data_IF_974676454947
#
_entry.id   IF_974676454947
#
_cell.length_a   1.000
_cell.length_b   1.000
_cell.length_c   1.000
_cell.angle_alpha   90.00
_cell.angle_beta   90.00
_cell.angle_gamma   90.00
#
_symmetry.space_group_name_H-M   'P 1'
#
loop_
_entity.id
_entity.type
_entity.pdbx_description
1 polymer ?
#
# COMPACT_ATOMS: atom_id res chain seq x y z
N UNK A 1 -5.77 -10.96 21.11
CA UNK A 1 -5.10 -10.17 20.58
C UNK A 1 -3.97 -11.01 19.55
N UNK A 2 -3.90 -11.23 18.21
CA UNK A 2 -2.41 -12.15 18.16
C UNK A 2 -1.03 -11.76 18.16
N UNK A 3 -0.41 -12.73 18.60
CA UNK A 3 0.46 -12.51 19.28
C UNK A 3 1.82 -12.52 18.37
N UNK A 4 0.93 -12.30 16.97
CA UNK A 4 2.07 -11.88 15.17
C UNK A 4 2.67 -10.72 15.63
N UNK A 5 4.29 -10.83 14.75
CA UNK A 5 4.87 -9.51 14.74
C UNK A 5 4.25 -8.93 14.25
N UNK A 6 4.33 -7.60 14.30
CA UNK A 6 3.83 -5.97 13.83
C UNK A 6 5.05 -5.09 13.22
N UNK A 7 4.66 -5.30 11.94
CA UNK A 7 5.66 -4.00 11.73
C UNK A 7 5.73 -2.79 11.74
N UNK A 8 6.58 -1.85 11.89
CA UNK A 8 6.54 -0.69 12.80
C UNK A 8 7.35 0.29 11.73
N UNK A 9 5.94 1.24 11.37
CA UNK A 9 6.39 2.28 10.28
C UNK A 9 6.52 3.31 10.93
N UNK A 10 7.58 4.29 10.57
CA UNK A 10 7.16 5.71 11.39
C UNK A 10 7.36 6.84 10.59
N UNK A 11 6.05 7.69 10.10
CA UNK A 11 6.42 8.14 9.02
C UNK A 11 5.99 9.99 10.00
N UNK A 12 7.28 10.87 9.02
CA UNK A 12 6.72 12.42 9.58
C UNK A 12 5.51 12.54 8.12
N UNK A 13 4.93 13.52 8.89
CA UNK A 13 3.89 13.74 7.86
C UNK A 13 3.73 15.55 8.19
N UNK A 14 3.47 16.20 6.82
CA UNK A 14 3.40 17.95 6.75
C UNK A 14 2.32 18.36 7.63
N UNK A 15 1.15 17.43 7.45
CA UNK A 15 -0.07 17.96 8.68
C UNK A 15 -0.31 16.85 8.94
N UNK A 16 -0.37 16.67 10.52
CA UNK A 16 -0.78 15.78 11.36
C UNK A 16 -2.10 15.31 11.49
N UNK A 17 -2.72 16.74 11.55
CA UNK A 17 -4.79 16.50 11.79
C UNK A 17 -5.14 16.17 10.53
N UNK A 18 -4.52 16.46 9.24
CA UNK A 18 -4.63 16.01 7.73
C UNK A 18 -4.27 14.60 7.65
N UNK A 19 -3.03 14.53 8.02
CA UNK A 19 -2.71 12.45 8.18
C UNK A 19 -3.51 11.56 8.74
N UNK A 20 -4.04 12.24 10.75
CA UNK A 20 -4.73 11.18 11.37
C UNK A 20 -5.97 11.18 10.46
N UNK A 21 -6.94 12.01 10.03
CA UNK A 21 -8.15 11.83 9.43
C UNK A 21 -8.08 10.90 8.02
N UNK A 22 -7.31 10.79 7.67
CA UNK A 22 -6.63 10.18 6.12
C UNK A 22 -6.94 8.96 6.67
N UNK A 23 -5.51 8.65 7.79
CA UNK A 23 -5.19 6.92 8.49
C UNK A 23 -6.06 6.59 9.21
N UNK A 24 -7.79 7.44 9.93
CA UNK A 24 -8.42 6.93 10.29
C UNK A 24 -9.84 6.40 9.46
N UNK A 25 -9.71 7.15 8.33
CA UNK A 25 -10.55 6.45 6.99
C UNK A 25 -10.23 5.30 6.29
N UNK A 26 -8.73 4.97 6.34
CA UNK A 26 -8.37 4.29 5.56
C UNK A 26 -8.25 3.27 6.17
N UNK A 27 -7.77 3.08 7.66
CA UNK A 27 -7.78 2.22 8.74
C UNK A 27 -8.62 1.74 9.02
N UNK A 28 -9.78 2.45 8.62
CA UNK A 28 -10.66 2.13 9.51
C UNK A 28 -11.04 1.86 10.95
N UNK A 29 -9.86 2.37 11.88
CA UNK A 29 -10.11 2.86 13.10
C UNK A 29 -9.29 3.74 13.76
N UNK A 30 -9.89 4.78 14.69
CA UNK A 30 -9.47 5.70 15.95
C UNK A 30 -7.84 5.21 16.13
N UNK A 31 -6.91 6.15 16.36
CA UNK A 31 -5.58 5.69 17.27
C UNK A 31 -5.18 5.26 18.48
N UNK A 32 -4.73 4.45 18.46
CA UNK A 32 -4.63 3.91 20.10
C UNK A 32 -4.08 5.17 20.68
N UNK A 33 -3.40 5.49 20.74
CA UNK A 33 -2.10 6.16 20.90
C UNK A 33 -2.31 7.94 20.04
N UNK A 34 -2.31 9.29 21.02
CA UNK A 34 -2.72 10.24 20.58
C UNK A 34 -1.68 11.32 21.85
N UNK A 35 -0.72 11.89 21.10
CA UNK A 35 -0.10 12.82 21.95
C UNK A 35 0.25 14.29 21.21
N UNK A 36 0.84 15.13 21.84
CA UNK A 36 1.09 16.37 20.88
C UNK A 36 2.44 16.05 19.60
N UNK A 37 2.05 16.68 18.87
CA UNK A 37 2.87 15.86 17.50
C UNK A 37 2.76 14.78 17.11
N UNK A 38 1.77 13.67 17.99
CA UNK A 38 2.62 12.37 17.43
C UNK A 38 1.15 11.27 17.75
N UNK A 39 0.48 10.84 16.89
CA UNK A 39 -0.58 9.79 16.93
C UNK A 39 -0.04 8.41 15.89
N UNK A 40 -0.88 7.01 17.13
CA UNK A 40 -0.01 5.74 16.40
C UNK A 40 -1.46 4.85 16.08
N UNK A 41 -1.62 3.67 15.65
CA UNK A 41 -2.16 3.27 15.07
C UNK A 41 -2.18 2.02 14.92
N UNK A 42 -2.92 0.70 15.30
CA UNK A 42 -3.15 -0.89 15.68
C UNK A 42 -4.01 -1.28 14.62
N UNK A 43 -4.15 -1.15 13.44
CA UNK A 43 -5.10 -1.83 12.94
C UNK A 43 -5.62 -3.22 12.57
N UNK A 44 -6.64 -3.98 13.41
CA UNK A 44 -7.06 -5.40 14.33
C UNK A 44 -6.81 -6.06 12.55
N UNK A 45 -6.96 -5.50 11.56
CA UNK A 45 -6.99 -6.45 10.24
C UNK A 45 -5.91 -6.71 9.68
N UNK A 46 -4.52 -6.37 10.29
CA UNK A 46 -3.01 -6.06 9.45
C UNK A 46 -2.04 -6.30 10.90
N UNK A 47 -1.41 -6.47 10.40
CA UNK A 47 0.27 -6.70 11.16
C UNK A 47 0.70 -5.62 11.06
N UNK A 48 0.08 -4.48 11.07
CA UNK A 48 0.93 -2.70 11.19
C UNK A 48 0.73 -2.35 12.49
N UNK A 49 1.98 -1.14 13.04
CA UNK A 49 2.10 -0.20 13.85
C UNK A 49 2.69 0.84 12.96
N UNK A 50 1.75 1.29 12.84
CA UNK A 50 2.16 3.02 12.15
C UNK A 50 2.11 3.86 13.28
N UNK A 51 3.17 4.53 13.48
CA UNK A 51 3.06 5.86 13.97
C UNK A 51 3.69 7.52 13.10
N UNK A 52 2.74 8.34 12.93
CA UNK A 52 2.53 9.28 12.42
C UNK A 52 3.32 11.24 13.59
N UNK A 53 3.86 11.13 12.90
CA UNK A 53 4.86 12.55 13.90
C UNK A 53 4.73 13.67 12.63
N UNK A 54 4.38 15.24 13.06
CA UNK A 54 4.73 16.44 12.55
C UNK A 54 5.86 16.56 12.24
N UNK A 55 6.26 17.54 10.88
CA UNK A 55 8.07 18.22 10.69
C UNK A 55 8.35 17.49 9.93
N UNK A 56 7.30 17.17 8.80
CA UNK A 56 8.21 17.11 6.78
C UNK A 56 7.18 18.73 6.65
N UNK A 57 8.45 18.77 5.54
CA UNK A 57 7.87 19.71 4.77
C UNK A 57 7.34 19.69 3.30
N UNK A 58 6.40 20.69 3.70
CA UNK A 58 5.05 20.42 2.66
C UNK A 58 5.52 20.71 1.26
N UNK A 59 5.49 19.61 0.70
CA UNK A 59 5.42 19.37 -1.26
C UNK A 59 6.77 18.54 -1.32
N UNK A 60 7.81 18.46 -0.54
CA UNK A 60 8.78 17.17 -0.40
C UNK A 60 8.22 16.17 -1.17
N UNK A 61 9.29 15.26 -1.94
CA UNK A 61 8.68 14.16 -2.48
C UNK A 61 8.40 13.02 -0.45
N UNK A 62 7.61 11.88 -0.99
CA UNK A 62 7.29 10.84 -0.45
C UNK A 62 8.57 10.34 0.46
N UNK A 63 7.90 10.51 1.62
CA UNK A 63 8.86 9.31 2.47
C UNK A 63 9.54 8.09 2.46
N UNK A 64 8.80 7.72 1.47
CA UNK A 64 8.68 6.60 0.45
C UNK A 64 8.08 6.31 -0.59
N UNK A 65 8.63 5.52 -2.12
CA UNK A 65 7.99 5.38 -3.05
C UNK A 65 6.88 4.69 -2.70
N UNK A 66 6.50 3.37 -2.47
CA UNK A 66 5.05 3.17 -2.01
C UNK A 66 5.21 1.73 -0.54
N UNK A 67 3.94 1.51 0.31
CA UNK A 67 3.91 0.83 1.52
C UNK A 67 3.23 -0.15 1.08
N UNK A 68 3.68 -1.36 1.47
CA UNK A 68 1.90 -2.72 1.26
C UNK A 68 1.56 -3.40 2.46
N UNK A 69 0.41 -3.70 2.15
CA UNK A 69 -0.31 -4.57 3.08
C UNK A 69 -0.55 -6.17 2.24
N UNK A 70 -0.20 -6.70 2.77
CA UNK A 70 -0.33 -8.23 2.03
C UNK A 70 -0.95 -9.09 2.93
N UNK A 71 -2.56 -9.61 2.58
CA UNK A 71 -3.34 -10.07 3.47
C UNK A 71 -3.56 -11.29 3.00
N UNK A 72 -4.52 -12.14 3.86
CA UNK A 72 -4.33 -13.83 3.53
C UNK A 72 -5.54 -13.80 1.94
N UNK A 73 -6.44 -13.39 1.19
CA UNK A 73 -7.11 -13.43 0.87
C UNK A 73 -7.56 -12.92 0.43
N UNK A 74 -8.01 -12.70 -1.03
CA UNK A 74 -9.08 -11.55 -2.10
C UNK A 74 -9.95 -11.01 -1.35
N UNK A 75 -10.95 -12.18 -0.60
CA UNK A 75 -11.38 -11.85 0.29
C UNK A 75 -11.58 -10.68 1.20
N UNK A 76 -10.21 -10.50 2.42
CA UNK A 76 -9.87 -9.94 2.70
C UNK A 76 -9.05 -8.41 1.92
N UNK A 77 -8.55 -8.56 0.82
CA UNK A 77 -8.46 -7.44 -0.02
C UNK A 77 -9.97 -6.88 -0.73
N UNK A 78 -11.05 -7.51 -1.30
CA UNK A 78 -12.73 -6.64 -0.53
C UNK A 78 -13.15 -6.39 0.12
N UNK A 79 -13.12 -6.85 1.36
CA UNK A 79 -13.50 -6.32 2.64
C UNK A 79 -13.27 -4.94 2.37
N UNK A 80 -11.51 -5.08 2.42
CA UNK A 80 -11.23 -3.65 3.19
C UNK A 80 -11.28 -2.81 2.07
N UNK A 81 -11.23 -2.79 0.54
CA UNK A 81 -11.22 -1.83 -0.29
C UNK A 81 -12.65 -1.41 -0.23
N UNK A 82 -13.72 -2.06 -0.23
CA UNK A 82 -15.66 -1.91 0.15
C UNK A 82 -15.29 -0.66 1.05
N UNK A 83 -14.98 -1.07 2.58
CA UNK A 83 -14.61 -0.17 4.01
C UNK A 83 -13.84 1.26 3.28
N UNK A 84 -12.87 1.26 2.57
CA UNK A 84 -12.34 2.54 1.98
C UNK A 84 -13.01 3.42 0.85
N UNK A 85 -13.52 2.64 0.35
CA UNK A 85 -14.61 3.31 -0.85
C UNK A 85 -16.01 3.78 0.21
N UNK A 86 -16.58 3.40 0.99
CA UNK A 86 -17.69 3.58 1.86
C UNK A 86 -17.10 4.62 3.15
N UNK A 87 -15.79 4.72 3.24
CA UNK A 87 -15.17 5.93 3.70
C UNK A 87 -14.96 7.26 2.72
N UNK A 88 -15.12 7.32 1.66
CA UNK A 88 -14.95 8.40 0.60
C UNK A 88 -13.66 8.48 0.27
N UNK A 89 -12.55 7.62 0.33
CA UNK A 89 -11.17 7.56 -0.06
C UNK A 89 -11.12 7.24 -1.53
N UNK A 90 -10.62 7.90 -2.63
CA UNK A 90 -10.02 7.53 -3.99
C UNK A 90 -9.19 6.56 -3.53
N UNK A 91 -9.59 5.75 -5.04
CA UNK A 91 -8.97 4.41 -4.93
C UNK A 91 -9.25 4.08 -6.11
N UNK A 92 -7.54 3.23 -6.43
CA UNK A 92 -7.21 2.62 -7.78
C UNK A 92 -7.35 1.42 -7.86
N UNK A 93 -7.91 0.54 -8.15
CA UNK A 93 -8.08 -0.89 -7.90
C UNK A 93 -7.39 -1.60 -9.44
N UNK A 94 -6.79 -2.59 -8.91
CA UNK A 94 -6.01 -3.80 -9.87
C UNK A 94 -6.41 -5.04 -9.44
N UNK A 95 -7.06 -5.43 -10.46
CA UNK A 95 -7.89 -7.03 -9.83
C UNK A 95 -7.18 -7.92 -11.21
N UNK A 96 -6.56 -9.44 -10.82
CA UNK A 96 -5.90 -10.17 -11.70
C UNK A 96 -4.90 -9.98 -12.66
N UNK A 97 -4.03 -8.53 -11.99
CA UNK A 97 -2.48 -8.01 -12.52
C UNK A 97 -1.69 -8.95 -12.28
N UNK A 98 -0.62 -9.26 -13.44
CA UNK A 98 0.07 -9.58 -13.45
C UNK A 98 1.70 -8.62 -13.14
N UNK A 99 2.35 -9.28 -12.00
CA UNK A 99 3.35 -8.10 -11.25
C UNK A 99 4.07 -8.53 -10.09
N UNK A 100 5.50 -7.71 -10.39
CA UNK A 100 6.23 -8.61 -9.65
C UNK A 100 6.57 -10.01 -9.61
N UNK A 101 6.53 -10.87 -11.08
CA UNK A 101 6.70 -12.05 -11.10
C UNK A 101 4.90 -12.68 -10.33
N UNK A 102 3.98 -12.49 -10.01
CA UNK A 102 2.89 -12.96 -9.49
C UNK A 102 1.89 -12.53 -10.48
N UNK A 103 0.79 -13.14 -10.10
CA UNK A 103 -0.36 -12.91 -9.87
C UNK A 103 -1.27 -12.12 -8.96
N UNK A 104 -1.92 -10.59 -8.55
CA UNK A 104 -1.99 -10.22 -7.67
C UNK A 104 -3.35 -8.99 -8.16
N UNK A 105 -4.66 -9.50 -6.98
CA UNK A 105 -5.48 -8.36 -6.55
C UNK A 105 -5.14 -7.10 -5.85
N UNK A 106 -5.55 -6.18 -5.45
CA UNK A 106 -4.84 -5.18 -4.78
C UNK A 106 -5.95 -3.99 -5.48
N UNK A 107 -5.54 -2.62 -4.40
CA UNK A 107 -5.77 -1.54 -4.77
C UNK A 107 -5.30 -0.72 -3.81
N UNK A 108 -5.18 0.62 -4.20
CA UNK A 108 -4.23 2.03 -3.92
C UNK A 108 -5.20 2.91 -3.76
N UNK A 109 -4.22 3.07 -2.19
CA UNK A 109 -4.69 4.76 -1.98
C UNK A 109 -3.53 5.62 -1.97
N UNK A 110 -3.43 6.97 -2.04
CA UNK A 110 -2.62 7.88 -1.71
C UNK A 110 -2.93 8.72 -0.28
N UNK A 111 -1.96 8.84 0.13
CA UNK A 111 -2.07 9.74 1.72
C UNK A 111 -2.00 11.40 1.25
N UNK A 112 -2.14 11.76 2.25
CA UNK A 112 -2.51 13.32 1.79
C UNK A 112 -1.15 14.02 1.59
N UNK A 113 0.31 13.37 1.72
CA UNK A 113 1.71 13.20 1.28
C UNK A 113 2.55 12.73 0.66
N UNK A 114 1.81 11.81 -0.25
CA UNK A 114 1.94 11.50 -1.54
C UNK A 114 2.26 9.94 -1.54
N UNK A 115 2.52 9.69 -0.20
CA UNK A 115 2.91 7.83 0.00
C UNK A 115 1.06 7.13 -0.40
N UNK A 116 1.63 6.37 -1.34
CA UNK A 116 0.95 5.42 -2.07
C UNK A 116 0.83 4.11 -1.28
N UNK A 117 -0.37 3.81 -0.78
CA UNK A 117 -0.30 2.73 0.20
C UNK A 117 -1.33 1.44 -1.05
N UNK A 118 -0.80 0.32 -1.33
CA UNK A 118 -0.74 -0.90 -1.59
C UNK A 118 -1.79 -1.61 -0.79
N UNK A 119 -2.92 -2.60 -0.89
CA UNK A 119 -3.37 -3.52 -0.02
C UNK A 119 -3.65 -4.75 -0.70
N UNK A 120 -2.84 -5.66 -0.83
CA UNK A 120 -3.08 -7.02 -1.91
C UNK A 120 -2.82 -8.39 -1.49
N UNK A 121 -3.02 -9.14 -2.71
CA UNK A 121 -3.43 -10.50 -2.07
C UNK A 121 -2.46 -11.24 -3.59
N UNK A 122 -1.66 -12.51 -3.35
CA UNK A 122 -0.84 -13.31 -4.21
C UNK A 122 -1.90 -13.94 -4.61
N UNK A 123 -2.47 -14.13 -5.51
CA UNK A 123 -2.97 -15.18 -6.47
C UNK A 123 -2.49 -16.69 -6.69
N UNK A 124 -1.21 -16.48 -7.23
CA UNK A 124 -0.03 -17.37 -7.62
C UNK A 124 1.41 -16.60 -7.81
N UNK A 125 2.31 -17.22 -8.29
CA UNK A 125 3.51 -17.02 -8.89
C UNK A 125 3.18 -17.06 -9.83
N UNK A 126 3.90 -16.23 -11.00
CA UNK A 126 4.03 -16.59 -12.26
C UNK A 126 5.70 -17.45 -12.34
N UNK A 127 5.14 -18.75 -13.44
CA UNK A 127 6.41 -19.31 -13.72
C UNK A 127 7.54 -18.28 -14.77
N UNK A 128 8.78 -18.32 -14.23
CA UNK A 128 9.71 -17.75 -15.12
C UNK A 128 9.71 -18.92 -16.58
N UNK A 129 9.68 -18.14 -17.63
CA UNK A 129 9.14 -18.78 -18.32
C UNK A 129 11.06 -19.78 -18.92
N UNK A 130 11.53 -20.60 -18.00
CA UNK A 130 12.51 -21.22 -18.23
C UNK A 130 12.46 -22.49 -19.57
N UNK A 131 12.28 -22.08 -20.32
CA UNK A 131 11.54 -22.93 -21.40
C UNK A 131 11.41 -22.38 -23.06
N UNK A 132 12.04 -21.63 -23.46
CA UNK A 132 11.53 -21.27 -25.17
C UNK A 132 12.35 -20.12 -25.68
N UNK A 133 13.85 -20.22 -25.48
CA UNK A 133 14.64 -19.40 -26.80
C UNK A 133 15.78 -20.18 -27.67
N UNK A 134 15.23 -21.11 -28.14
CA UNK A 134 15.86 -21.76 -29.80
C UNK A 134 14.51 -21.09 -30.62
N UNK A 135 15.29 -19.81 -31.64
CA UNK A 135 14.92 -19.64 -32.21
C UNK A 135 14.50 -17.86 -32.63
N UNK A 136 15.41 -16.99 -33.19
CA UNK A 136 15.70 -16.20 -34.39
C UNK A 136 14.16 -14.98 -33.41
N UNK A 137 15.36 -13.86 -33.26
CA UNK A 137 14.41 -12.08 -33.41
C UNK A 137 13.51 -11.50 -34.09
N UNK A 138 12.64 -10.63 -33.42
CA UNK A 138 12.28 -9.60 -33.71
C UNK A 138 12.31 -8.42 -32.90
N UNK A 139 12.17 -6.92 -32.76
CA UNK A 139 12.48 -6.48 -31.30
C UNK A 139 11.36 -5.69 -31.10
N UNK A 140 11.51 -5.75 -29.59
CA UNK A 140 11.05 -4.13 -29.38
C UNK A 140 9.44 -4.01 -28.36
N UNK A 141 8.80 -4.43 -27.63
CA UNK A 141 7.47 -3.38 -26.97
C UNK A 141 8.42 -3.10 -25.39
N UNK A 142 8.55 -2.43 -24.81
CA UNK A 142 9.29 -2.29 -23.46
C UNK A 142 7.52 -1.80 -22.40
N UNK A 143 7.21 -3.13 -22.10
CA UNK A 143 5.91 -3.05 -21.27
C UNK A 143 6.74 -2.03 -19.81
N UNK A 144 5.91 -1.09 -19.91
CA UNK A 144 6.45 0.29 -18.25
C UNK A 144 6.45 -1.02 -17.03
N UNK A 145 7.59 -1.34 -16.74
CA UNK A 145 7.18 -1.29 -15.30
C UNK A 145 6.68 -0.73 -14.37
N UNK A 146 5.79 -1.35 -13.15
CA UNK A 146 4.86 -0.04 -12.21
C UNK A 146 6.15 0.15 -11.27
N UNK A 147 7.14 -0.61 -11.14
CA UNK A 147 8.29 -0.17 -10.25
C UNK A 147 9.42 0.78 -11.10
N UNK A 148 9.48 1.39 -12.03
CA UNK A 148 10.60 2.57 -12.37
C UNK A 148 9.66 3.65 -11.85
N UNK A 149 11.05 4.32 -11.48
CA UNK A 149 10.74 6.00 -11.35
C UNK A 149 10.37 6.52 -12.73
N UNK A 150 9.81 7.55 -12.39
CA UNK A 150 8.63 8.18 -13.66
C UNK A 150 10.10 9.06 -13.70
N UNK A 151 10.38 9.25 -15.58
CA UNK A 151 11.45 10.50 -15.48
C UNK A 151 10.97 11.62 -15.34
#
# INVERSE_FOLDING_TARGET
MSDAPRVHVHVKVSDLARSRAFYEAFLGTPPVKVKPGYVKFLPPWGPLNLALSAGREAGAAGPADHLGLQLASRDDVVRQLERVKRAGLAVREEFGVDCCHANQDKFWVEDPDGVEWEVYVLNHDLEDDEGGARGRGLAVVATGACCAPKP
#
